data_IF_724577909085
#
_entry.id   IF_724577909085
#
_cell.length_a   1.000
_cell.length_b   1.000
_cell.length_c   1.000
_cell.angle_alpha   90.00
_cell.angle_beta   90.00
_cell.angle_gamma   90.00
#
_symmetry.space_group_name_H-M   'P 1'
#
loop_
_entity.id
_entity.type
_entity.pdbx_description
1 polymer ?
#
# COMPACT_ATOMS: atom_id res chain seq x y z
N UNK A 1 2.65 15.66 0.90
CA UNK A 1 4.07 16.03 -0.12
C UNK A 1 4.47 15.40 -0.99
N UNK A 2 5.33 15.24 -1.70
CA UNK A 2 6.09 14.41 -2.66
C UNK A 2 7.03 14.05 -2.91
N UNK A 3 7.49 13.76 -1.16
CA UNK A 3 8.86 13.72 -0.98
C UNK A 3 9.10 12.23 -0.97
N UNK A 4 8.95 10.75 -0.65
CA UNK A 4 8.54 9.94 -1.10
C UNK A 4 9.05 9.39 -2.82
N UNK A 5 7.72 10.26 -3.27
CA UNK A 5 8.00 10.24 -4.85
C UNK A 5 8.84 10.67 -5.80
N UNK A 6 9.86 11.55 -4.99
CA UNK A 6 11.21 12.42 -5.59
C UNK A 6 11.78 11.48 -5.08
N UNK A 7 12.21 10.61 -3.84
CA UNK A 7 13.11 9.78 -3.92
C UNK A 7 13.03 8.07 -4.81
N UNK A 8 11.91 8.11 -5.42
CA UNK A 8 11.65 6.86 -6.00
C UNK A 8 11.99 7.38 -7.57
N UNK A 9 11.95 8.23 -7.42
CA UNK A 9 12.52 8.96 -8.76
C UNK A 9 14.07 9.38 -9.77
N UNK A 10 14.33 8.06 -10.66
CA UNK A 10 15.63 7.92 -10.78
C UNK A 10 15.91 8.79 -11.96
N UNK A 11 17.34 8.99 -13.28
CA UNK A 11 18.01 9.14 -14.08
C UNK A 11 17.98 7.54 -14.75
N UNK A 12 17.40 7.78 -15.94
CA UNK A 12 18.22 6.51 -16.81
C UNK A 12 18.42 6.89 -17.94
N UNK A 13 20.03 6.94 -18.12
CA UNK A 13 20.77 7.62 -19.37
C UNK A 13 20.31 8.63 -19.45
N UNK A 14 19.57 9.29 -20.75
CA UNK A 14 19.57 10.36 -21.07
C UNK A 14 17.81 10.56 -20.98
N UNK A 15 16.98 10.18 -20.06
CA UNK A 15 16.10 10.07 -19.45
C UNK A 15 15.69 10.02 -18.20
N UNK A 16 14.65 9.73 -17.33
CA UNK A 16 14.21 9.63 -16.28
C UNK A 16 13.65 7.96 -15.86
N UNK A 17 13.67 7.62 -14.72
CA UNK A 17 12.47 6.50 -14.43
C UNK A 17 12.14 6.30 -12.89
N UNK A 18 11.33 5.09 -12.81
CA UNK A 18 10.34 5.43 -11.07
C UNK A 18 11.16 3.34 -10.80
N UNK A 19 11.64 3.79 -9.74
CA UNK A 19 12.31 2.66 -8.68
C UNK A 19 10.76 2.45 -7.86
N UNK A 20 10.97 1.02 -8.12
CA UNK A 20 9.61 0.44 -7.14
C UNK A 20 9.75 -0.93 -6.63
N UNK A 21 9.34 -1.03 -5.75
CA UNK A 21 9.66 -2.84 -5.05
C UNK A 21 9.49 -3.71 -6.08
N UNK A 22 9.81 -4.76 -5.95
CA UNK A 22 8.91 -5.94 -6.53
C UNK A 22 8.88 -6.94 -4.66
N UNK A 23 8.07 -8.24 -4.62
CA UNK A 23 7.20 -8.54 -3.88
C UNK A 23 8.44 -9.77 -3.52
N UNK A 24 10.16 -9.42 -3.66
CA UNK A 24 11.27 -10.23 -2.91
C UNK A 24 11.97 -9.47 -2.78
N UNK A 25 13.19 -9.91 -1.95
CA UNK A 25 14.20 -9.17 -1.47
C UNK A 25 15.65 -9.35 -2.58
N UNK A 26 15.45 -9.49 -3.73
CA UNK A 26 16.69 -10.49 -4.47
C UNK A 26 17.04 -9.27 -5.31
N UNK A 27 15.67 -8.49 -6.07
CA UNK A 27 15.77 -7.53 -6.92
C UNK A 27 14.46 -6.54 -6.83
N UNK A 28 14.80 -5.44 -7.03
CA UNK A 28 13.80 -3.98 -7.20
C UNK A 28 13.60 -4.29 -9.12
N UNK A 29 12.94 -3.30 -8.99
CA UNK A 29 12.27 -2.84 -10.55
C UNK A 29 12.79 -0.97 -10.72
N UNK A 30 12.90 -0.78 -11.87
CA UNK A 30 13.27 0.70 -12.55
C UNK A 30 12.19 0.91 -13.32
N UNK A 31 10.87 1.59 -13.66
CA UNK A 31 9.81 1.70 -14.70
C UNK A 31 10.48 2.59 -15.63
N UNK A 32 10.35 2.75 -17.03
CA UNK A 32 11.01 3.76 -17.85
C UNK A 32 10.33 3.73 -19.05
N UNK A 33 10.63 4.64 -20.05
CA UNK A 33 10.20 4.52 -21.44
C UNK A 33 11.11 3.67 -22.57
N UNK A 34 10.79 3.21 -23.60
CA UNK A 34 11.59 1.64 -23.64
C UNK A 34 12.32 2.84 -24.81
N UNK A 35 12.06 3.87 -25.29
CA UNK A 35 13.01 4.79 -26.38
C UNK A 35 14.11 5.37 -25.17
N UNK A 36 14.27 5.39 -24.04
CA UNK A 36 15.50 5.59 -23.08
C UNK A 36 16.64 4.54 -23.31
N UNK A 37 16.49 3.62 -23.69
CA UNK A 37 17.12 2.06 -23.90
C UNK A 37 17.22 1.71 -25.36
N UNK A 38 16.82 2.96 -26.24
CA UNK A 38 17.43 2.00 -27.80
C UNK A 38 18.96 2.87 -28.29
N UNK A 39 19.45 2.06 -29.01
CA UNK A 39 21.34 2.38 -29.13
C UNK A 39 21.06 3.22 -30.15
N UNK A 40 19.70 3.35 -31.22
CA UNK A 40 19.16 4.09 -31.83
C UNK A 40 18.12 4.74 -32.15
N UNK A 41 17.92 6.03 -32.01
CA UNK A 41 16.59 6.51 -31.81
C UNK A 41 15.31 6.15 -33.44
N UNK A 42 16.14 5.84 -34.11
CA UNK A 42 15.36 5.87 -35.17
C UNK A 42 15.35 4.20 -35.21
N UNK A 43 15.29 3.37 -34.72
CA UNK A 43 15.26 2.09 -34.67
C UNK A 43 14.97 1.30 -33.51
N UNK A 44 13.75 1.10 -33.74
CA UNK A 44 13.00 0.82 -32.37
C UNK A 44 13.50 -0.51 -31.51
N UNK A 45 13.73 -1.55 -32.46
CA UNK A 45 14.02 -2.40 -32.22
C UNK A 45 15.11 -2.73 -31.88
N UNK A 46 16.56 -2.21 -31.61
CA UNK A 46 17.60 -2.08 -31.05
C UNK A 46 17.72 -1.41 -29.55
N UNK A 47 17.98 -1.87 -28.56
CA UNK A 47 18.00 -1.72 -27.25
C UNK A 47 19.45 -2.21 -26.73
N UNK A 48 19.73 -1.14 -25.79
CA UNK A 48 21.45 -1.64 -25.39
C UNK A 48 21.15 -2.38 -24.55
N UNK A 49 22.24 -3.44 -24.50
CA UNK A 49 22.84 -3.83 -23.24
C UNK A 49 22.44 -3.63 -21.79
N UNK A 50 22.11 -4.53 -20.68
CA UNK A 50 22.59 -3.69 -19.61
C UNK A 50 23.73 -3.47 -19.29
N UNK A 51 24.76 -3.53 -19.33
CA UNK A 51 26.24 -3.15 -19.41
C UNK A 51 26.14 -1.43 -19.80
N UNK A 52 25.56 -1.38 -20.48
CA UNK A 52 25.54 0.38 -21.05
C UNK A 52 24.68 0.97 -20.99
N UNK A 53 23.41 0.35 -19.74
CA UNK A 53 22.88 1.61 -19.18
C UNK A 53 23.50 1.81 -18.22
N UNK A 54 23.07 2.88 -17.48
CA UNK A 54 23.01 3.91 -16.01
C UNK A 54 22.23 4.25 -14.94
N UNK A 55 21.90 3.59 -14.26
CA UNK A 55 20.66 4.05 -13.67
C UNK A 55 21.22 5.20 -12.30
N UNK A 56 21.06 6.20 -12.09
CA UNK A 56 21.49 7.14 -11.06
C UNK A 56 20.79 7.42 -9.98
N UNK A 57 20.64 7.36 -8.96
CA UNK A 57 19.53 7.65 -7.75
C UNK A 57 19.77 9.38 -7.17
N UNK A 58 18.75 9.47 -6.80
CA UNK A 58 18.64 11.02 -5.98
C UNK A 58 20.50 11.23 -5.52
N UNK A 59 20.88 10.22 -4.28
CA UNK A 59 22.50 10.64 -3.90
C UNK A 59 23.48 10.02 -4.73
N UNK A 60 22.85 10.41 -5.79
CA UNK A 60 24.34 9.82 -6.82
C UNK A 60 24.94 8.51 -7.24
N UNK A 61 24.19 8.20 -6.00
CA UNK A 61 24.25 5.78 -6.37
C UNK A 61 24.09 5.36 -7.94
N UNK A 62 24.92 4.96 -8.18
CA UNK A 62 24.90 4.80 -10.14
C UNK A 62 24.90 3.14 -10.17
N UNK A 63 23.39 2.37 -10.58
CA UNK A 63 23.35 1.24 -10.16
C UNK A 63 23.81 0.50 -11.95
N UNK A 64 23.87 -0.58 -12.53
CA UNK A 64 23.22 -1.15 -13.61
C UNK A 64 22.16 -2.30 -13.76
N UNK A 65 21.11 -2.27 -14.51
CA UNK A 65 20.14 -3.44 -14.72
C UNK A 65 20.92 -4.70 -15.02
N UNK A 66 20.57 -5.62 -14.16
CA UNK A 66 20.66 -7.10 -15.01
C UNK A 66 19.66 -7.00 -15.88
N UNK A 67 18.52 -7.14 -16.29
CA UNK A 67 17.75 -7.55 -17.33
C UNK A 67 16.58 -6.19 -17.41
N UNK A 68 16.71 -6.68 -18.81
CA UNK A 68 15.43 -5.42 -19.37
C UNK A 68 14.82 -6.20 -20.40
N UNK A 69 13.09 -5.92 -19.52
CA UNK A 69 11.77 -6.06 -20.24
C UNK A 69 11.30 -5.18 -20.38
N UNK A 70 10.74 -5.58 -22.20
CA UNK A 70 10.04 -4.08 -22.82
C UNK A 70 9.07 -4.64 -23.15
N UNK A 71 8.32 -3.60 -23.84
CA UNK A 71 6.83 -3.93 -24.26
C UNK A 71 7.10 -3.84 -25.94
N UNK A 72 6.43 -4.98 -26.14
CA UNK A 72 6.97 -5.23 -28.40
C UNK A 72 5.75 -3.94 -28.56
N UNK A 73 4.61 -3.69 -27.82
CA UNK A 73 3.96 -2.63 -28.43
C UNK A 73 4.03 -1.05 -27.94
N UNK A 74 3.87 -0.80 -26.60
CA UNK A 74 3.87 0.24 -25.78
C UNK A 74 5.61 0.86 -25.71
N UNK A 75 5.45 2.49 -25.78
CA UNK A 75 6.33 2.66 -24.87
C UNK A 75 7.00 2.62 -23.58
N UNK A 76 7.01 1.44 -23.40
CA UNK A 76 7.60 1.12 -22.03
C UNK A 76 8.20 -0.28 -21.48
N UNK A 77 9.09 0.07 -20.69
CA UNK A 77 10.53 -1.18 -19.91
C UNK A 77 10.74 -1.18 -18.28
N UNK A 78 10.94 -2.13 -18.29
CA UNK A 78 11.19 -2.54 -17.07
C UNK A 78 12.75 -3.28 -16.71
N UNK A 79 13.70 -2.37 -16.01
CA UNK A 79 14.82 -2.86 -15.27
C UNK A 79 14.92 -3.15 -14.48
N UNK A 80 15.63 -4.58 -14.40
CA UNK A 80 15.58 -5.52 -13.12
C UNK A 80 16.92 -4.93 -12.34
N UNK A 81 17.21 -4.45 -11.33
CA UNK A 81 18.34 -3.97 -10.76
C UNK A 81 18.36 -4.91 -8.97
N UNK A 82 19.83 -4.68 -9.29
CA UNK A 82 19.84 -5.80 -7.57
C UNK A 82 18.79 -5.36 -6.58
N UNK A 83 18.74 -5.90 -5.63
CA UNK A 83 17.70 -5.90 -4.03
C UNK A 83 18.04 -4.36 -3.72
N UNK A 84 17.43 -3.36 -3.86
CA UNK A 84 18.14 -1.92 -2.98
C UNK A 84 16.27 -1.94 -2.70
N UNK A 85 16.66 -1.43 -0.94
CA UNK A 85 15.72 -0.73 -0.01
C UNK A 85 14.66 0.09 -0.82
N UNK A 86 13.90 0.11 -1.23
CA UNK A 86 13.16 1.05 -1.95
C UNK A 86 11.61 1.26 -1.00
N UNK A 87 11.34 2.71 -0.27
CA UNK A 87 10.25 2.75 0.41
C UNK A 87 8.76 2.61 -0.90
N UNK A 88 8.04 1.93 -0.79
CA UNK A 88 7.20 1.09 -1.62
C UNK A 88 5.86 2.42 -1.85
N UNK A 89 6.14 3.29 -2.85
CA UNK A 89 5.14 4.32 -3.60
C UNK A 89 3.42 3.39 -3.84
N UNK A 90 2.47 3.91 -3.33
CA UNK A 90 1.41 4.43 -3.92
C UNK A 90 0.95 3.89 -5.23
N UNK A 91 0.69 2.96 -5.99
CA UNK A 91 -0.02 3.19 -7.12
C UNK A 91 -1.14 2.71 -7.80
N UNK A 92 -2.10 2.62 -8.50
CA UNK A 92 -3.21 2.19 -8.85
C UNK A 92 -2.90 2.29 -10.51
N UNK A 93 -3.79 1.29 -10.63
CA UNK A 93 -4.38 0.95 -12.01
C UNK A 93 -5.99 1.49 -12.35
N UNK A 94 -6.31 1.34 -11.40
CA UNK A 94 -7.67 1.68 -10.88
C UNK A 94 -8.08 3.56 -12.07
N UNK A 95 -9.36 3.80 -12.59
CA UNK A 95 -9.73 5.20 -13.18
C UNK A 95 -9.52 6.29 -12.73
N UNK A 96 -9.06 6.88 -13.59
CA UNK A 96 -9.22 8.67 -12.70
C UNK A 96 -10.08 9.49 -13.49
N UNK A 97 -10.80 10.35 -12.50
CA UNK A 97 -11.52 10.88 -13.37
C UNK A 97 -11.05 12.19 -13.70
N UNK A 98 -11.52 13.04 -14.98
CA UNK A 98 -10.91 13.96 -15.71
C UNK A 98 -11.41 14.75 -14.69
N UNK A 99 -10.14 16.04 -15.60
CA UNK A 99 -9.49 17.15 -14.43
C UNK A 99 -8.74 17.19 -13.01
N UNK A 100 -8.41 15.74 -13.01
CA UNK A 100 -7.97 15.18 -11.71
C UNK A 100 -6.23 15.66 -11.39
N UNK A 101 -5.86 16.55 -10.41
CA UNK A 101 -4.41 17.27 -10.41
C UNK A 101 -3.51 15.78 -10.46
N UNK A 102 -2.55 16.50 -10.95
CA UNK A 102 -1.58 15.21 -11.55
C UNK A 102 0.15 16.07 -10.70
N UNK A 103 1.06 15.04 -11.03
CA UNK A 103 2.85 15.36 -10.76
C UNK A 103 3.02 14.52 -11.83
N UNK A 104 4.05 15.28 -12.72
CA UNK A 104 5.25 14.83 -12.99
C UNK A 104 6.73 14.76 -12.32
N UNK A 105 6.97 13.44 -12.39
CA UNK A 105 8.28 13.77 -11.32
C UNK A 105 9.29 13.05 -12.88
N UNK A 106 11.01 14.06 -12.64
CA UNK A 106 11.89 13.61 -13.99
C UNK A 106 12.71 14.12 -13.65
N UNK A 107 14.09 14.17 -14.39
CA UNK A 107 15.42 15.18 -14.80
C UNK A 107 15.09 15.47 -16.36
N UNK A 108 15.29 16.78 -16.10
CA UNK A 108 15.02 17.75 -17.70
C UNK A 108 17.08 17.77 -17.51
N UNK A 109 17.27 17.21 -19.24
CA UNK A 109 18.28 17.12 -19.36
C UNK A 109 19.11 18.30 -18.93
N UNK A 110 18.91 19.67 -19.31
CA UNK A 110 18.99 21.17 -18.50
C UNK A 110 19.60 21.12 -17.44
N UNK A 111 19.27 20.46 -16.65
CA UNK A 111 19.17 20.22 -15.19
C UNK A 111 20.70 18.95 -14.63
N UNK A 112 20.92 18.23 -15.30
CA UNK A 112 21.80 17.07 -14.68
C UNK A 112 23.16 17.44 -14.59
N UNK A 113 23.49 18.79 -15.28
CA UNK A 113 24.94 19.34 -14.95
C UNK A 113 25.42 20.25 -13.88
N UNK A 114 24.20 20.62 -12.74
CA UNK A 114 24.40 21.61 -11.59
C UNK A 114 24.59 20.81 -10.13
N UNK A 115 24.87 21.34 -9.62
CA UNK A 115 25.49 21.07 -8.06
C UNK A 115 24.41 21.08 -6.90
N UNK A 116 22.95 21.60 -7.30
CA UNK A 116 22.19 21.31 -6.50
C UNK A 116 20.85 21.22 -8.04
N UNK A 117 19.65 20.35 -7.11
CA UNK A 117 18.43 19.79 -7.45
C UNK A 117 18.14 19.59 -8.81
N UNK A 118 18.89 18.47 -9.48
CA UNK A 118 18.50 18.09 -11.41
C UNK A 118 16.88 17.67 -11.33
N UNK A 119 15.90 17.13 -10.08
CA UNK A 119 14.61 16.57 -9.79
C UNK A 119 14.23 18.04 -10.33
N UNK A 120 13.00 17.58 -11.26
CA UNK A 120 11.86 19.03 -11.26
C UNK A 120 10.54 18.19 -11.17
N UNK A 121 9.86 19.38 -11.01
CA UNK A 121 8.14 18.91 -10.40
C UNK A 121 7.52 19.42 -11.39
N UNK A 122 6.36 19.14 -12.85
CA UNK A 122 5.67 19.52 -13.34
C UNK A 122 3.99 18.99 -12.47
N UNK A 123 3.32 20.38 -12.51
CA UNK A 123 1.88 20.43 -12.35
C UNK A 123 0.94 20.25 -13.44
N UNK A 124 -0.10 19.72 -13.07
CA UNK A 124 -1.21 19.45 -14.54
C UNK A 124 -2.56 19.13 -14.06
N UNK A 125 -3.16 18.52 -15.12
CA UNK A 125 -4.02 17.88 -14.95
C UNK A 125 -4.47 16.53 -16.01
N UNK A 126 -5.22 16.09 -16.04
CA UNK A 126 -5.65 14.56 -16.49
C UNK A 126 -6.58 15.42 -18.09
N UNK A 127 -6.53 14.62 -19.12
CA UNK A 127 -7.28 15.53 -20.38
C UNK A 127 -8.16 13.83 -20.66
N UNK A 128 -7.01 12.97 -20.59
CA UNK A 128 -7.81 11.73 -21.24
C UNK A 128 -7.03 10.48 -20.21
N UNK A 129 -8.25 9.79 -20.32
CA UNK A 129 -7.74 7.77 -19.58
C UNK A 129 -8.18 6.65 -20.20
N UNK A 130 -7.29 6.80 -20.97
CA UNK A 130 -7.64 5.39 -21.82
C UNK A 130 -7.30 4.20 -21.05
N UNK A 131 -7.24 2.56 -21.87
CA UNK A 131 -6.77 1.35 -21.43
C UNK A 131 -5.18 1.65 -21.48
N UNK A 132 -4.73 1.89 -21.74
CA UNK A 132 -3.53 1.84 -22.32
C UNK A 132 -2.58 3.54 -21.97
N UNK A 133 -2.85 4.29 -22.15
CA UNK A 133 -2.28 5.62 -22.27
C UNK A 133 -3.12 6.59 -21.43
N UNK A 134 -2.65 7.52 -20.85
CA UNK A 134 -2.71 8.81 -19.88
C UNK A 134 -2.91 10.21 -21.09
N UNK A 135 -3.53 10.84 -21.33
CA UNK A 135 -2.81 12.15 -21.27
C UNK A 135 -3.03 13.04 -20.75
N UNK A 136 -2.08 14.31 -20.23
CA UNK A 136 -2.15 15.17 -19.49
C UNK A 136 -1.35 16.25 -19.42
N UNK A 137 -2.25 17.68 -19.31
CA UNK A 137 -1.97 19.03 -19.30
C UNK A 137 -0.82 19.28 -18.49
N UNK A 138 0.04 20.07 -18.70
CA UNK A 138 0.84 21.14 -17.82
C UNK A 138 -0.03 22.39 -17.52
N UNK A 139 0.17 22.79 -15.92
CA UNK A 139 -0.15 24.20 -15.62
C UNK A 139 0.78 25.27 -16.33
N UNK A 140 2.07 25.14 -16.61
CA UNK A 140 3.24 25.79 -17.04
C UNK A 140 3.74 25.59 -18.35
N UNK A 141 3.90 26.34 -19.19
CA UNK A 141 4.67 26.12 -20.47
C UNK A 141 6.25 25.74 -19.64
N UNK A 142 6.29 24.32 -19.97
CA UNK A 142 7.74 23.63 -19.89
C UNK A 142 8.36 24.32 -21.59
N UNK A 143 9.39 24.73 -21.36
CA UNK A 143 10.06 24.78 -22.27
C UNK A 143 10.73 23.37 -23.38
N UNK A 144 10.92 22.94 -23.95
CA UNK A 144 11.19 21.90 -25.05
C UNK A 144 12.55 21.33 -24.37
N UNK A 145 13.19 22.64 -24.09
CA UNK A 145 14.47 22.35 -23.25
C UNK A 145 14.40 22.12 -21.52
N UNK A 146 13.52 22.03 -21.41
CA UNK A 146 13.00 21.47 -19.87
C UNK A 146 12.09 20.12 -19.85
N UNK A 147 11.17 19.86 -21.31
CA UNK A 147 10.99 18.64 -21.25
C UNK A 147 11.70 17.45 -21.63
N UNK A 148 12.46 17.96 -22.41
CA UNK A 148 13.57 16.69 -22.38
C UNK A 148 14.36 15.96 -21.27
N UNK A 149 14.49 14.69 -21.80
CA UNK A 149 14.85 14.13 -20.53
C UNK A 149 13.70 13.85 -19.67
N UNK A 150 12.90 14.44 -19.43
CA UNK A 150 11.54 13.71 -18.04
C UNK A 150 11.16 12.26 -18.89
N UNK A 151 11.10 11.97 -19.95
CA UNK A 151 10.89 10.35 -20.45
C UNK A 151 11.23 9.29 -19.51
N UNK A 152 10.23 8.97 -19.30
CA UNK A 152 10.09 7.53 -18.47
C UNK A 152 10.23 8.40 -16.80
N UNK A 153 9.83 9.48 -16.63
CA UNK A 153 9.37 10.37 -15.18
C UNK A 153 8.11 9.50 -14.50
N UNK A 154 7.82 9.40 -13.24
CA UNK A 154 6.81 8.87 -13.09
C UNK A 154 5.65 10.29 -13.29
N UNK A 155 4.07 9.70 -13.10
CA UNK A 155 2.97 10.27 -13.25
C UNK A 155 2.34 10.16 -12.51
N UNK A 156 1.73 10.78 -11.51
CA UNK A 156 1.19 10.98 -9.79
C UNK A 156 -0.38 11.68 -9.87
N UNK A 157 -1.27 11.13 -9.78
CA UNK A 157 -2.59 11.61 -9.52
C UNK A 157 -2.48 12.42 -8.00
N UNK A 158 -3.00 12.87 -7.60
CA UNK A 158 -3.93 13.28 -6.51
C UNK A 158 -4.97 12.64 -6.03
N UNK A 159 -4.96 12.12 -4.87
CA UNK A 159 -5.94 11.57 -4.41
C UNK A 159 -6.62 11.32 -2.98
N UNK A 160 -7.37 12.14 -2.62
CA UNK A 160 -7.46 13.15 -1.48
C UNK A 160 -6.03 13.70 -0.59
N UNK A 161 -5.34 13.23 0.03
CA UNK A 161 -3.90 13.57 0.78
C UNK A 161 -2.69 12.64 0.24
N UNK A 162 -3.19 12.38 -0.85
CA UNK A 162 -1.79 10.89 -1.27
C UNK A 162 -1.52 11.68 -2.98
N UNK A 163 -0.57 10.90 -3.01
CA UNK A 163 -0.21 10.97 -4.67
C UNK A 163 0.19 9.34 -5.10
N UNK A 164 -0.54 9.00 -5.91
CA UNK A 164 -0.71 7.70 -6.22
C UNK A 164 0.04 7.69 -8.01
N UNK A 165 1.13 6.52 -8.07
CA UNK A 165 1.52 6.11 -9.41
C UNK A 165 0.23 5.89 -10.30
N UNK A 166 0.42 6.82 -11.46
CA UNK A 166 -1.30 5.88 -12.42
C UNK A 166 -0.06 5.65 -13.59
N UNK A 167 1.00 6.17 -13.98
CA UNK A 167 1.93 5.65 -15.66
C UNK A 167 2.89 6.73 -15.37
N UNK A 168 3.67 6.48 -16.31
CA UNK A 168 5.31 6.81 -17.12
C UNK A 168 4.88 7.66 -18.20
N UNK A 169 5.25 9.27 -17.97
CA UNK A 169 5.06 9.68 -19.19
C UNK A 169 6.77 9.51 -20.27
N UNK A 170 6.25 9.37 -21.08
CA UNK A 170 7.02 8.98 -22.43
C UNK A 170 6.76 9.68 -24.06
N UNK A 171 6.57 10.86 -23.65
CA UNK A 171 6.20 11.87 -25.27
C UNK A 171 5.17 13.02 -24.86
N UNK A 172 5.85 13.75 -25.62
CA UNK A 172 4.37 15.15 -25.95
C UNK A 172 3.70 14.75 -26.33
N UNK A 173 2.53 15.13 -26.92
CA UNK A 173 1.61 15.21 -27.90
C UNK A 173 1.47 16.16 -28.43
N UNK A 174 1.60 16.22 -30.05
CA UNK A 174 1.26 17.20 -31.12
C UNK A 174 2.54 17.68 -31.98
N UNK A 175 3.24 18.28 -32.63
CA UNK A 175 3.93 18.68 -33.63
C UNK A 175 4.67 20.00 -33.07
N UNK A 176 6.04 20.07 -33.02
CA UNK A 176 6.77 21.06 -32.42
C UNK A 176 6.81 22.25 -31.94
N UNK A 177 5.49 22.79 -33.14
CA UNK A 177 4.60 24.09 -32.77
C UNK A 177 3.47 24.11 -32.14
N UNK A 178 2.38 23.59 -31.79
CA UNK A 178 1.46 23.69 -31.57
C UNK A 178 0.69 23.10 -30.46
N UNK A 179 1.67 22.19 -29.55
CA UNK A 179 1.29 21.54 -28.50
C UNK A 179 2.11 21.12 -27.29
N UNK A 180 2.50 22.51 -26.64
CA UNK A 180 3.48 22.75 -26.07
C UNK A 180 3.41 22.28 -24.14
N UNK A 181 1.93 21.61 -24.06
CA UNK A 181 1.59 21.48 -22.51
C UNK A 181 0.85 19.74 -22.96
N UNK A 182 0.76 19.09 -23.70
CA UNK A 182 0.12 17.85 -23.82
C UNK A 182 1.19 16.80 -24.08
N UNK A 183 1.09 16.20 -22.49
CA UNK A 183 2.06 14.96 -22.64
C UNK A 183 1.11 13.77 -22.65
N UNK A 184 1.91 12.85 -23.05
CA UNK A 184 1.57 11.16 -23.33
C UNK A 184 2.12 10.16 -22.24
N UNK A 185 1.44 9.56 -21.58
CA UNK A 185 1.78 8.88 -20.42
C UNK A 185 1.77 7.16 -20.81
N UNK A 186 1.98 6.23 -20.54
CA UNK A 186 1.67 5.01 -20.82
C UNK A 186 1.27 4.21 -19.06
N UNK A 187 0.06 3.43 -18.81
CA UNK A 187 -0.44 3.29 -17.43
C UNK A 187 0.39 1.89 -16.99
N UNK A 188 0.25 2.11 -15.76
CA UNK A 188 1.37 1.32 -14.56
C UNK A 188 0.53 0.46 -14.91
N UNK A 189 -0.50 -0.15 -15.22
CA UNK A 189 -1.02 -1.75 -15.79
C UNK A 189 -0.25 -2.31 -17.03
N UNK A 190 0.41 -1.53 -17.97
CA UNK A 190 1.21 -2.15 -18.81
C UNK A 190 2.29 -2.59 -18.35
N UNK A 191 2.74 -2.32 -17.07
CA UNK A 191 4.04 -2.92 -16.68
C UNK A 191 3.71 -4.13 -15.93
N UNK A 192 2.45 -4.10 -15.16
CA UNK A 192 2.08 -5.33 -14.80
C UNK A 192 1.59 -6.38 -15.82
N UNK A 193 1.84 -6.07 -17.21
CA UNK A 193 1.61 -7.06 -18.20
C UNK A 193 2.93 -7.16 -18.61
N UNK A 194 4.00 -6.37 -18.50
CA UNK A 194 5.36 -6.84 -18.79
C UNK A 194 5.66 -8.20 -17.71
N UNK A 195 5.56 -7.75 -16.41
CA UNK A 195 5.68 -8.90 -15.69
C UNK A 195 5.34 -10.26 -15.72
N UNK A 196 3.83 -10.17 -16.24
CA UNK A 196 3.07 -11.55 -16.54
C UNK A 196 3.29 -12.16 -17.93
N UNK A 197 4.22 -11.31 -18.55
CA UNK A 197 4.20 -11.95 -20.11
C UNK A 197 4.78 -12.97 -19.72
N UNK A 198 3.96 -14.01 -20.68
CA UNK A 198 5.01 -15.84 -20.74
C UNK A 198 5.70 -16.02 -21.30
N UNK A 199 6.53 -15.37 -22.35
CA UNK A 199 7.63 -14.85 -22.89
C UNK A 199 9.05 -14.52 -22.27
N UNK A 200 8.56 -14.70 -20.50
CA UNK A 200 9.62 -14.36 -19.78
C UNK A 200 9.84 -15.61 -18.58
N UNK A 201 9.45 -16.72 -19.44
CA UNK A 201 8.88 -17.58 -18.20
C UNK A 201 9.97 -18.53 -17.45
N UNK A 202 11.00 -18.03 -18.42
CA UNK A 202 12.48 -18.84 -17.35
C UNK A 202 12.80 -17.69 -16.28
N UNK A 203 12.30 -16.51 -16.53
CA UNK A 203 12.35 -15.43 -14.95
C UNK A 203 10.99 -15.57 -14.51
N UNK A 204 10.27 -16.37 -13.34
CA UNK A 204 9.35 -15.93 -12.88
C UNK A 204 9.10 -14.85 -12.20
N UNK A 205 9.14 -13.55 -12.41
CA UNK A 205 9.15 -12.01 -12.10
C UNK A 205 7.98 -11.91 -10.71
N UNK A 206 8.37 -11.30 -10.01
CA UNK A 206 7.75 -10.85 -8.85
C UNK A 206 6.75 -9.62 -8.99
N UNK A 207 5.98 -9.37 -8.29
CA UNK A 207 4.75 -8.52 -8.99
C UNK A 207 5.48 -7.13 -8.66
N UNK A 208 5.38 -5.85 -8.68
CA UNK A 208 5.22 -5.00 -7.87
C UNK A 208 4.70 -4.29 -6.82
N UNK A 209 4.99 -5.37 -5.82
CA UNK A 209 4.18 -5.13 -4.55
C UNK A 209 5.49 -5.03 -3.77
N UNK A 210 5.49 -4.64 -2.61
CA UNK A 210 6.23 -4.48 -1.51
C UNK A 210 6.92 -5.65 -0.41
N UNK A 211 8.13 -6.19 -0.34
CA UNK A 211 8.53 -7.11 -0.04
C UNK A 211 7.95 -7.54 1.66
N UNK A 212 7.33 -6.96 2.06
CA UNK A 212 6.72 -7.33 3.41
C UNK A 212 5.62 -8.33 2.99
N UNK A 213 4.85 -8.07 1.85
CA UNK A 213 3.32 -8.86 1.24
C UNK A 213 3.96 -10.45 1.54
N UNK A 214 5.31 -10.65 0.94
CA UNK A 214 5.72 -12.00 0.96
C UNK A 214 5.04 -13.09 2.28
N UNK A 215 5.72 -12.37 3.59
CA UNK A 215 5.84 -13.16 4.39
C UNK A 215 5.46 -12.18 5.91
N UNK A 216 4.36 -12.38 7.09
CA UNK A 216 4.34 -11.39 8.22
C UNK A 216 5.49 -11.80 9.33
N UNK A 217 6.70 -12.42 8.73
CA UNK A 217 7.61 -12.52 9.87
C UNK A 217 8.20 -11.19 9.35
N UNK A 218 8.67 -10.67 8.17
CA UNK A 218 9.12 -9.26 7.82
C UNK A 218 8.32 -7.92 8.50
N UNK A 219 7.27 -7.99 9.23
CA UNK A 219 6.26 -7.17 9.61
C UNK A 219 6.53 -7.19 11.26
N UNK A 220 7.23 -8.32 12.51
CA UNK A 220 7.03 -8.79 13.64
C UNK A 220 7.53 -7.48 14.19
N UNK A 221 8.89 -7.16 14.33
CA UNK A 221 9.62 -6.48 14.93
C UNK A 221 9.38 -5.04 14.68
N UNK A 222 8.24 -4.70 13.92
CA UNK A 222 7.78 -3.57 14.02
C UNK A 222 6.15 -3.18 14.19
N UNK A 223 5.77 -4.46 14.92
CA UNK A 223 4.23 -4.22 15.16
C UNK A 223 4.53 -4.14 16.61
N UNK A 224 3.14 -4.05 17.62
CA UNK A 224 3.11 -3.65 18.83
C UNK A 224 4.46 -2.98 19.76
N UNK A 225 3.87 -1.01 19.17
CA UNK A 225 5.04 -0.19 19.91
C UNK A 225 4.94 -0.04 21.01
N UNK A 226 3.88 -0.73 21.68
CA UNK A 226 3.29 -0.33 22.81
C UNK A 226 3.97 1.06 23.64
N UNK A 227 3.83 2.39 22.78
CA UNK A 227 3.95 3.39 23.28
C UNK A 227 3.22 3.74 24.44
N UNK A 228 3.84 4.58 25.49
CA UNK A 228 3.17 4.41 26.76
C UNK A 228 2.88 4.02 28.47
N UNK A 229 4.37 2.96 27.98
CA UNK A 229 5.07 1.88 29.33
C UNK A 229 5.95 2.96 30.08
N UNK A 230 5.45 3.19 31.14
CA UNK A 230 6.36 3.55 32.28
C UNK A 230 7.90 3.20 32.54
N UNK A 231 7.66 1.58 32.71
CA UNK A 231 8.97 1.11 32.68
C UNK A 231 9.17 0.45 31.21
N UNK A 232 10.53 0.63 30.49
CA UNK A 232 10.90 0.60 29.21
C UNK A 232 11.53 -1.02 29.25
N UNK A 233 11.83 -1.42 30.54
CA UNK A 233 12.15 -2.97 30.28
C UNK A 233 11.14 -3.99 30.36
N UNK A 234 10.03 -3.48 31.14
CA UNK A 234 8.71 -4.72 30.81
C UNK A 234 8.32 -4.28 29.75
N UNK A 235 8.17 -2.90 28.91
CA UNK A 235 7.58 -2.55 27.52
C UNK A 235 8.60 -3.96 26.39
N UNK A 236 9.73 -3.92 26.68
CA UNK A 236 10.61 -4.17 26.13
C UNK A 236 10.40 -6.45 25.90
N UNK A 237 10.10 -6.85 27.35
CA UNK A 237 10.15 -8.21 27.49
C UNK A 237 8.67 -8.64 27.03
N UNK A 238 7.50 -7.66 27.18
CA UNK A 238 6.43 -7.68 26.98
C UNK A 238 6.46 -8.06 25.04
N UNK A 239 6.87 -6.85 24.71
CA UNK A 239 7.32 -6.62 23.46
C UNK A 239 7.26 -8.16 22.34
N UNK A 240 8.71 -8.13 23.13
CA UNK A 240 9.66 -9.28 22.63
C UNK A 240 8.40 -10.75 23.05
N UNK A 241 8.15 -11.01 23.51
CA UNK A 241 7.08 -11.92 24.17
C UNK A 241 5.92 -12.31 22.82
N UNK A 242 5.75 -11.08 22.68
CA UNK A 242 4.42 -10.67 21.46
C UNK A 242 4.99 -11.28 20.11
N UNK A 243 6.05 -11.03 19.95
CA UNK A 243 6.90 -11.42 18.32
C UNK A 243 7.66 -12.64 18.58
N UNK A 244 7.65 -13.15 19.64
CA UNK A 244 7.98 -14.40 19.94
C UNK A 244 6.55 -15.23 19.90
N UNK A 245 5.67 -15.10 20.27
CA UNK A 245 4.49 -15.72 20.03
C UNK A 245 3.85 -15.80 18.18
N UNK A 246 4.24 -14.34 17.85
CA UNK A 246 4.33 -14.27 16.18
C UNK A 246 4.90 -14.83 15.39
N UNK A 247 6.59 -15.19 15.74
CA UNK A 247 7.03 -16.13 15.15
C UNK A 247 7.12 -17.22 15.16
N UNK A 248 6.31 -17.90 16.22
CA UNK A 248 6.10 -19.52 16.70
C UNK A 248 4.84 -20.14 15.79
N UNK A 249 4.14 -18.69 15.30
CA UNK A 249 2.39 -18.89 14.80
C UNK A 249 2.24 -18.96 13.35
N UNK A 250 3.16 -17.72 13.39
CA UNK A 250 2.77 -17.28 11.58
C UNK A 250 4.19 -17.78 10.71
N UNK A 251 4.55 -19.06 10.77
CA UNK A 251 5.35 -19.29 10.09
C UNK A 251 4.82 -20.92 9.15
N UNK A 252 5.24 -21.91 8.29
CA UNK A 252 4.74 -22.89 8.02
C UNK A 252 3.47 -22.73 6.54
N UNK A 253 2.33 -22.82 7.52
CA UNK A 253 1.05 -23.41 6.80
C UNK A 253 0.39 -21.41 6.58
N UNK A 254 0.99 -20.62 7.42
CA UNK A 254 0.32 -19.21 7.98
C UNK A 254 0.27 -19.18 6.75
N UNK A 255 -1.04 -18.70 5.74
CA UNK A 255 -1.26 -17.78 4.86
C UNK A 255 -0.11 -16.60 4.59
N UNK A 256 0.05 -15.86 3.34
CA UNK A 256 1.18 -14.55 3.49
C UNK A 256 0.29 -13.51 3.55
N UNK A 257 1.05 -12.47 4.01
CA UNK A 257 -0.42 -10.82 3.59
C UNK A 257 -0.53 -11.08 2.11
N UNK A 258 0.32 -11.57 1.28
CA UNK A 258 -0.36 -11.47 -0.31
C UNK A 258 -1.25 -12.33 -0.41
N UNK A 259 -1.30 -13.61 -0.27
CA UNK A 259 -2.91 -14.60 -0.21
C UNK A 259 -3.42 -14.48 0.43
N UNK A 260 -3.59 -13.73 1.80
CA UNK A 260 -4.59 -12.47 2.70
C UNK A 260 -5.29 -11.73 1.32
N UNK A 261 -4.52 -10.91 1.05
CA UNK A 261 -4.70 -9.64 -0.08
C UNK A 261 -5.17 -10.35 -1.16
N UNK A 262 -4.72 -11.40 -1.78
CA UNK A 262 -5.61 -12.17 -2.78
C UNK A 262 -7.02 -12.40 -3.02
N UNK A 263 -7.05 -13.42 -1.55
CA UNK A 263 -8.26 -14.02 -1.49
C UNK A 263 -9.64 -12.97 -1.02
N UNK A 264 -9.71 -12.21 -0.27
CA UNK A 264 -10.39 -11.39 0.36
C UNK A 264 -10.37 -9.64 -0.14
N UNK A 265 -9.42 -9.35 -0.96
CA UNK A 265 -9.53 -8.01 -1.67
C UNK A 265 -10.22 -6.90 -0.77
N UNK A 266 -10.69 -6.31 -1.94
CA UNK A 266 -11.50 -4.85 -0.81
C UNK A 266 -12.19 -5.04 0.47
N UNK A 267 -12.76 -6.56 0.72
CA UNK A 267 -13.47 -6.81 1.82
C UNK A 267 -12.61 -6.72 2.89
N UNK A 268 -11.25 -6.41 3.12
CA UNK A 268 -10.05 -6.26 3.68
C UNK A 268 -10.08 -4.24 4.53
N UNK A 269 -10.86 -4.02 3.51
CA UNK A 269 -11.12 -2.09 3.68
C UNK A 269 -12.89 -1.89 3.75
N UNK A 270 -12.39 -0.42 4.76
CA UNK A 270 -13.50 0.63 4.82
C UNK A 270 -13.78 0.80 3.61
N UNK A 271 -15.19 0.43 3.94
CA UNK A 271 -16.07 0.87 1.91
C UNK A 271 -15.54 2.75 1.61
N UNK A 272 -15.49 2.80 0.46
CA UNK A 272 -14.81 3.45 -0.32
C UNK A 272 -12.98 3.86 0.04
N UNK A 273 -12.46 2.87 0.58
CA UNK A 273 -11.35 3.13 0.52
C UNK A 273 -10.73 2.77 -0.79
N UNK A 274 -9.89 3.09 -1.63
CA UNK A 274 -9.50 2.60 -2.85
C UNK A 274 -8.53 1.42 -2.70
N UNK A 275 -8.53 0.54 -3.64
CA UNK A 275 -7.85 -0.77 -3.97
C UNK A 275 -6.26 -0.74 -3.37
N UNK A 276 -5.53 0.05 -4.13
CA UNK A 276 -4.07 0.49 -3.86
C UNK A 276 -4.20 0.40 -2.31
N UNK A 277 -4.79 0.62 -1.48
CA UNK A 277 -4.76 0.54 0.39
C UNK A 277 -4.37 -0.65 0.80
N UNK A 278 -4.68 -1.93 -0.18
CA UNK A 278 -4.29 -3.09 0.37
C UNK A 278 -2.53 -3.30 0.08
N UNK A 279 -1.72 -2.07 -0.41
CA UNK A 279 -0.49 -2.16 -0.18
C UNK A 279 0.22 -1.69 0.71
N UNK A 280 -1.08 -1.20 2.06
CA UNK A 280 -0.62 -0.27 2.79
C UNK A 280 -0.02 -1.17 3.90
N UNK A 281 1.19 -0.40 4.51
CA UNK A 281 2.00 -1.09 5.50
C UNK A 281 1.29 -1.60 6.89
N UNK A 282 0.70 -0.65 7.17
CA UNK A 282 -0.35 -0.07 8.50
C UNK A 282 -0.95 -1.38 8.65
N UNK A 283 -1.72 -2.03 7.06
CA UNK A 283 -2.72 -2.29 7.56
C UNK A 283 -2.49 -4.08 8.04
N UNK A 284 -1.00 -4.49 7.53
CA UNK A 284 -0.25 -5.84 7.22
C UNK A 284 0.49 -5.75 8.53
N UNK A 285 0.67 -4.74 9.43
CA UNK A 285 1.02 -4.52 11.01
C UNK A 285 0.10 -4.83 11.86
N UNK A 286 -0.99 -3.73 11.68
CA UNK A 286 -2.03 -4.44 12.20
C UNK A 286 -2.77 -5.66 11.63
N UNK A 287 -2.60 -6.77 10.67
CA UNK A 287 -2.95 -7.88 11.09
C UNK A 287 -2.02 -8.94 11.54
N UNK A 288 -0.72 -8.61 11.83
CA UNK A 288 0.49 -9.19 13.07
C UNK A 288 -0.30 -9.44 14.29
N UNK A 289 -0.88 -8.40 14.74
CA UNK A 289 -1.43 -7.61 16.20
C UNK A 289 -2.78 -8.30 16.03
N UNK A 290 -3.52 -8.14 14.77
CA UNK A 290 -4.86 -9.13 15.48
C UNK A 290 -4.65 -10.46 15.24
N UNK A 291 -3.84 -11.20 14.27
CA UNK A 291 -3.46 -12.86 14.63
C UNK A 291 -3.05 -13.30 16.37
N UNK A 292 -1.30 -12.20 16.35
CA UNK A 292 -1.19 -12.53 17.77
C UNK A 292 -2.44 -12.48 18.83
N UNK A 293 -3.33 -11.71 18.67
CA UNK A 293 -4.39 -11.73 19.95
C UNK A 293 -5.51 -12.80 19.40
N UNK A 294 -5.48 -13.54 18.07
CA UNK A 294 -6.11 -14.53 17.94
C UNK A 294 -5.71 -15.60 18.31
N UNK A 295 -4.56 -15.88 18.37
CA UNK A 295 -3.67 -16.57 19.01
C UNK A 295 -3.97 -16.63 20.16
N UNK A 296 -3.98 -15.87 21.22
CA UNK A 296 -4.15 -15.82 22.68
C UNK A 296 -5.62 -16.11 23.09
N UNK A 297 -6.08 -15.92 22.25
CA UNK A 297 -7.91 -16.04 23.12
C UNK A 297 -8.39 -17.27 22.34
N UNK A 298 -7.82 -18.13 21.33
CA UNK A 298 -8.37 -18.94 20.51
C UNK A 298 -7.30 -20.40 20.77
N UNK A 299 -6.33 -20.17 21.11
CA UNK A 299 -4.62 -21.09 21.11
C UNK A 299 -5.13 -22.48 19.82
N UNK A 300 -4.96 -21.45 18.82
CA UNK A 300 -5.45 -22.87 17.50
C UNK A 300 -3.87 -23.69 17.10
N UNK A 301 -4.31 -25.29 17.09
CA UNK A 301 -3.42 -25.52 16.34
C UNK A 301 -1.87 -24.95 15.69
N UNK A 302 -2.59 -24.67 14.18
CA UNK A 302 -1.95 -23.84 13.19
C UNK A 302 -3.27 -23.02 12.49
N UNK A 303 -2.24 -22.07 12.23
CA UNK A 303 -2.79 -20.87 11.67
C UNK A 303 -2.42 -21.37 10.06
N UNK A 304 -3.70 -21.77 8.78
CA UNK A 304 -4.09 -22.15 7.83
C UNK A 304 -4.97 -21.27 7.47
N UNK A 305 -5.14 -21.15 6.34
CA UNK A 305 -6.35 -20.96 5.45
C UNK A 305 -7.99 -21.57 5.74
N UNK A 306 -8.04 -22.15 6.21
CA UNK A 306 -9.31 -22.67 7.17
C UNK A 306 -9.30 -21.93 8.62
N UNK A 307 -8.74 -21.58 9.16
CA UNK A 307 -8.17 -20.97 10.28
C UNK A 307 -8.95 -19.32 10.28
N UNK A 308 -7.91 -18.75 9.16
CA UNK A 308 -8.63 -17.48 8.49
C UNK A 308 -10.03 -17.58 7.79
N UNK A 309 -10.40 -18.32 7.55
CA UNK A 309 -11.72 -18.44 7.43
C UNK A 309 -13.07 -18.45 8.45
N UNK A 310 -12.39 -19.22 9.43
CA UNK A 310 -13.09 -19.70 10.64
C UNK A 310 -12.61 -18.04 11.29
N UNK A 311 -12.28 -17.10 11.52
CA UNK A 311 -11.72 -15.94 12.36
C UNK A 311 -12.92 -15.14 11.78
N UNK A 312 -12.69 -14.94 9.77
CA UNK A 312 -13.64 -14.14 9.37
C UNK A 312 -15.05 -14.01 9.94
N UNK A 313 -15.50 -15.37 10.23
CA UNK A 313 -17.20 -15.49 10.92
C UNK A 313 -17.38 -15.03 12.09
N UNK A 314 -16.03 -14.37 12.79
CA UNK A 314 -15.83 -14.31 14.08
C UNK A 314 -15.45 -13.06 14.86
N UNK A 315 -14.47 -12.51 14.14
CA UNK A 315 -13.43 -11.33 13.95
C UNK A 315 -12.82 -10.83 12.96
N UNK A 316 -13.35 -9.66 12.41
CA UNK A 316 -12.78 -9.02 10.66
C UNK A 316 -12.12 -7.81 11.61
N UNK A 317 -10.78 -7.36 10.90
CA UNK A 317 -10.44 -6.11 10.85
C UNK A 317 -10.61 -5.43 9.22
N UNK A 318 -10.86 -4.81 9.56
CA UNK A 318 -10.95 -3.48 8.90
C UNK A 318 -9.88 -2.03 8.72
N UNK A 319 -9.21 -2.13 7.52
CA UNK A 319 -8.50 -0.80 7.14
C UNK A 319 -9.22 0.27 6.82
N UNK A 320 -8.72 1.44 7.12
CA UNK A 320 -8.58 2.50 6.11
C UNK A 320 -7.45 3.78 6.34
N UNK A 321 -7.52 3.90 4.85
CA UNK A 321 -5.98 4.99 4.97
C UNK A 321 -5.80 6.22 5.33
N UNK A 322 -7.36 6.25 6.57
CA UNK A 322 -7.43 7.76 7.08
C UNK A 322 -6.42 8.34 7.94
N UNK A 323 -5.92 9.51 8.10
CA UNK A 323 -5.87 10.28 9.19
C UNK A 323 -6.25 10.61 9.86
N UNK A 324 -8.12 10.60 10.16
CA UNK A 324 -8.97 11.72 10.80
C UNK A 324 -9.57 10.21 11.92
N UNK A 325 -9.91 10.51 12.95
CA UNK A 325 -10.58 9.61 13.98
C UNK A 325 -10.98 8.64 13.54
N UNK A 326 -11.31 7.64 13.92
CA UNK A 326 -12.03 6.33 13.09
C UNK A 326 -13.54 6.60 13.60
N UNK A 327 -13.74 7.27 14.58
CA UNK A 327 -15.31 7.36 14.69
C UNK A 327 -15.84 7.98 14.32
N UNK A 328 -15.14 9.26 13.00
CA UNK A 328 -15.91 10.02 11.73
C UNK A 328 -15.89 9.18 11.04
N UNK A 329 -15.85 7.74 10.44
CA UNK A 329 -16.18 6.47 9.30
C UNK A 329 -17.37 6.25 9.57
N UNK A 330 -17.93 5.91 11.05
CA UNK A 330 -18.82 5.18 11.68
C UNK A 330 -20.28 4.92 10.12
N UNK A 331 -20.05 5.81 9.53
CA UNK A 331 -21.04 5.72 8.19
C UNK A 331 -20.54 4.55 7.16
N UNK A 332 -19.12 5.08 6.79
CA UNK A 332 -18.24 4.53 5.85
C UNK A 332 -17.96 2.84 6.06
N UNK A 333 -18.18 2.46 7.37
CA UNK A 333 -17.65 1.43 8.24
C UNK A 333 -19.06 0.45 8.64
N UNK A 334 -19.74 1.22 8.15
CA UNK A 334 -21.95 0.52 8.45
C UNK A 334 -21.38 -0.04 6.93
N UNK A 335 -21.11 0.78 6.10
CA UNK A 335 -21.32 0.29 4.63
C UNK A 335 -20.22 -0.50 3.54
N UNK A 336 -19.21 -1.02 5.33
CA UNK A 336 -18.27 -2.05 4.80
C UNK A 336 -18.67 -3.73 4.69
N UNK A 337 -18.13 -4.29 3.96
CA UNK A 337 -18.50 -5.97 3.57
C UNK A 337 -18.32 -6.59 5.19
N UNK A 338 -19.82 -6.69 5.34
CA UNK A 338 -19.62 -7.83 6.52
C UNK A 338 -20.71 -8.84 6.42
N UNK A 339 -20.63 -9.40 4.99
CA UNK A 339 -21.32 -10.68 4.93
C UNK A 339 -20.66 -12.07 5.06
N UNK A 340 -21.16 -12.75 5.91
CA UNK A 340 -20.60 -14.10 6.42
C UNK A 340 -19.94 -14.03 7.99
N UNK A 341 -20.45 -12.36 8.79
CA UNK A 341 -20.53 -12.47 9.90
C UNK A 341 -21.57 -12.61 10.94
N UNK A 342 -21.14 -13.49 11.93
CA UNK A 342 -22.00 -13.94 12.85
C UNK A 342 -22.52 -13.02 13.52
N UNK A 343 -23.61 -12.67 14.20
CA UNK A 343 -24.66 -11.88 15.08
C UNK A 343 -23.78 -11.14 16.39
N UNK A 344 -22.93 -11.84 16.96
CA UNK A 344 -22.09 -11.68 18.09
C UNK A 344 -20.43 -11.02 17.43
N UNK A 345 -20.41 -11.45 16.15
CA UNK A 345 -19.23 -11.29 15.52
C UNK A 345 -18.48 -9.54 16.05
N UNK A 346 -16.75 -9.53 16.05
CA UNK A 346 -16.63 -8.28 16.79
C UNK A 346 -15.59 -7.84 15.14
N UNK A 347 -15.48 -6.60 14.95
CA UNK A 347 -14.98 -6.08 14.17
C UNK A 347 -13.65 -4.73 14.46
N UNK A 348 -12.78 -4.90 14.29
CA UNK A 348 -11.88 -3.90 14.76
C UNK A 348 -11.30 -3.24 13.60
N UNK A 349 -11.22 -2.01 13.68
CA UNK A 349 -10.82 -1.02 12.70
C UNK A 349 -8.90 -0.85 13.46
N UNK A 350 -8.71 -0.60 11.78
CA UNK A 350 -7.22 0.36 11.72
C UNK A 350 -7.00 1.58 10.79
N UNK A 351 -6.68 2.19 11.54
CA UNK A 351 -6.21 3.06 10.85
C UNK A 351 -4.57 3.65 10.59
N UNK A 352 -4.51 4.72 9.73
CA UNK A 352 -2.58 5.36 10.13
C UNK A 352 -2.55 5.88 10.75
N UNK A 353 -3.80 6.03 11.89
CA UNK A 353 -2.79 6.91 13.16
C UNK A 353 -3.62 6.33 15.10
N UNK A 354 -3.02 5.95 15.37
CA UNK A 354 -3.70 5.35 17.08
C UNK A 354 -5.32 6.57 17.12
N UNK A 355 -5.88 5.66 18.05
CA UNK A 355 -7.07 6.48 18.15
C UNK A 355 -7.15 7.47 19.53
N UNK A 356 -7.74 8.51 19.67
CA UNK A 356 -7.99 9.10 20.61
C UNK A 356 -9.10 8.45 21.34
N UNK A 357 -9.85 7.78 20.98
CA UNK A 357 -11.10 6.89 21.50
C UNK A 357 -10.58 5.47 21.31
N UNK A 358 -10.27 4.50 22.31
CA UNK A 358 -9.82 3.29 22.41
C UNK A 358 -11.00 2.52 22.05
N UNK A 359 -12.18 2.69 22.74
CA UNK A 359 -13.85 1.57 22.44
C UNK A 359 -14.65 2.98 22.28
N UNK A 360 -15.72 3.10 21.27
CA UNK A 360 -17.02 3.06 21.35
C UNK A 360 -17.75 2.13 21.18
N UNK A 361 -18.45 1.45 22.20
CA UNK A 361 -19.42 0.30 22.30
C UNK A 361 -20.43 0.98 21.47
N UNK A 362 -20.45 1.45 20.38
CA UNK A 362 -21.68 1.89 19.18
C UNK A 362 -22.15 0.87 18.64
N UNK A 363 -23.59 0.34 19.05
CA UNK A 363 -24.12 -0.39 17.97
C UNK A 363 -24.42 0.28 17.17
N UNK A 364 -23.99 0.10 15.73
CA UNK A 364 -23.70 0.71 14.77
C UNK A 364 -25.65 0.30 14.17
N UNK A 365 -26.41 -0.05 14.95
CA UNK A 365 -27.62 -0.03 15.03
C UNK A 365 -28.57 1.40 15.43
N UNK A 366 -27.79 1.68 16.48
CA UNK A 366 -27.56 2.95 16.89
C UNK A 366 -27.87 4.58 15.52
N UNK A 367 -26.96 4.25 14.86
CA UNK A 367 -25.94 5.03 13.81
C UNK A 367 -26.85 4.95 12.77
N UNK A 368 -27.28 3.79 12.22
CA UNK A 368 -28.29 3.35 10.66
C UNK A 368 -29.65 3.76 11.57
N UNK A 369 -29.49 4.89 11.33
CA UNK A 369 -31.60 5.43 11.17
C UNK A 369 -32.55 4.60 9.94
N UNK A 370 -32.71 3.66 10.02
CA UNK A 370 -34.36 3.21 9.02
C UNK A 370 -33.91 3.86 7.75
N UNK A 371 -32.34 3.34 6.61
CA UNK A 371 -33.12 3.94 5.49
C UNK A 371 -33.72 3.13 4.71
N UNK A 372 -34.90 1.69 5.43
CA UNK A 372 -35.83 1.61 4.92
C UNK A 372 -37.43 2.25 4.91
N UNK A 373 -36.99 3.56 5.42
CA UNK A 373 -38.19 4.48 5.17
C UNK A 373 -37.59 5.36 3.97
N UNK A 374 -38.48 4.86 3.03
CA UNK A 374 -38.30 5.96 1.39
C UNK A 374 -38.80 7.19 2.02
N UNK A 375 -38.58 8.42 2.16
CA UNK A 375 -39.49 10.12 2.03
C UNK A 375 -39.95 9.86 0.16
N UNK A 376 -40.96 8.66 -0.19
CA UNK A 376 -41.32 8.91 -1.12
C UNK A 376 -41.02 9.25 -2.42
N UNK A 377 -40.20 7.79 -2.67
CA UNK A 377 -40.33 7.59 -4.36
C UNK A 377 -40.03 5.97 -4.09
N UNK A 378 -40.34 5.23 -5.36
CA UNK A 378 -39.90 3.57 -5.13
C UNK A 378 -38.21 3.76 -5.65
N UNK A 379 -37.51 3.01 -5.63
CA UNK A 379 -36.33 2.80 -6.12
C UNK A 379 -36.04 1.64 -5.39
N UNK A 380 -36.36 0.60 -6.45
CA UNK A 380 -35.76 -1.25 -6.82
C UNK A 380 -34.37 -0.60 -6.27
N UNK A 381 -33.61 -0.50 -4.97
CA UNK A 381 -31.81 -0.77 -5.14
C UNK A 381 -31.83 -2.31 -4.58
N UNK A 382 -31.07 -3.11 -5.48
CA UNK A 382 -30.49 -4.25 -5.01
C UNK A 382 -30.06 -4.26 -3.73
N UNK A 383 -30.44 -5.64 -2.95
CA UNK A 383 -30.47 -6.15 -1.78
C UNK A 383 -29.10 -5.37 -0.86
N UNK A 384 -29.23 -4.15 0.36
CA UNK A 384 -28.39 -3.86 0.87
C UNK A 384 -28.07 -4.73 1.84
N UNK A 385 -26.55 -5.29 2.04
CA UNK A 385 -26.22 -6.00 3.05
C UNK A 385 -26.43 -5.52 3.99
N UNK A 386 -27.64 -6.61 4.97
CA UNK A 386 -27.81 -6.31 6.28
C UNK A 386 -26.97 -5.67 7.22
N UNK A 387 -26.54 -4.70 7.69
CA UNK A 387 -25.78 -4.79 8.64
C UNK A 387 -26.32 -5.16 9.87
N UNK A 388 -25.37 -6.26 10.72
CA UNK A 388 -26.21 -7.09 11.76
C UNK A 388 -26.16 -5.89 12.95
N UNK A 389 -27.11 -6.25 13.70
CA UNK A 389 -27.28 -5.10 14.88
C UNK A 389 -26.74 -4.73 16.01
N UNK A 390 -26.18 -6.03 16.16
CA UNK A 390 -25.47 -5.89 17.14
C UNK A 390 -23.83 -5.88 17.31
N UNK A 391 -22.91 -5.90 16.34
CA UNK A 391 -21.67 -5.31 16.07
C UNK A 391 -21.00 -4.34 17.17
N UNK A 392 -20.05 -5.14 17.48
CA UNK A 392 -18.71 -4.91 18.67
C UNK A 392 -17.60 -4.18 17.72
N UNK A 393 -17.78 -2.72 17.52
CA UNK A 393 -16.39 -2.17 17.00
C UNK A 393 -15.42 -1.70 17.94
N UNK A 394 -14.07 -2.03 17.48
CA UNK A 394 -13.35 -1.38 18.32
C UNK A 394 -11.90 -0.90 17.58
N UNK A 395 -11.20 -0.35 17.86
CA UNK A 395 -9.99 0.19 16.98
C UNK A 395 -8.69 -0.78 17.53
N UNK A 396 -7.88 -1.20 17.05
CA UNK A 396 -6.68 -2.53 17.28
C UNK A 396 -5.39 -1.91 17.77
N UNK A 397 -5.08 -0.60 17.64
CA UNK A 397 -4.49 0.70 18.71
C UNK A 397 -4.54 0.46 20.07
N UNK A 398 -6.58 1.10 19.88
CA UNK A 398 -6.97 1.14 21.11
C UNK A 398 -7.10 0.33 21.80
N UNK A 399 -7.58 -1.05 21.57
CA UNK A 399 -7.78 -2.18 22.33
C UNK A 399 -6.51 -3.13 22.89
N UNK A 400 -4.97 -2.78 21.80
CA UNK A 400 -3.54 -2.91 22.98
C UNK A 400 -3.19 -1.73 23.30
N UNK A 401 -3.74 -1.05 24.14
CA UNK A 401 -3.47 0.45 24.47
C UNK A 401 -4.21 -0.01 26.12
N UNK A 402 -5.63 -0.31 25.66
CA UNK A 402 -6.53 -0.92 26.85
C UNK A 402 -6.16 -2.36 27.62
N UNK A 403 -5.90 -3.14 26.79
CA UNK A 403 -5.22 -4.47 27.11
C UNK A 403 -3.59 -4.97 27.74
N UNK A 404 -3.15 -3.69 27.01
CA UNK A 404 -1.80 -4.21 27.13
C UNK A 404 -0.74 -3.33 28.01
N UNK A 405 -0.67 -2.16 27.52
CA UNK A 405 -0.51 -0.20 28.27
C UNK A 405 -0.92 -0.15 29.64
N UNK A 406 -2.16 -0.17 29.48
CA UNK A 406 -2.86 0.55 30.80
C UNK A 406 -3.18 -0.63 31.69
N UNK A 407 -2.66 -1.77 31.17
CA UNK A 407 -2.62 -3.11 32.72
C UNK A 407 -1.02 -3.00 32.60
N UNK A 408 -0.11 -2.11 32.63
CA UNK A 408 1.58 -2.61 33.13
C UNK A 408 1.60 -2.87 34.47
N UNK A 409 1.05 -2.17 35.49
CA UNK A 409 1.11 -2.63 37.01
C UNK A 409 0.49 -3.92 37.20
N UNK A 410 -0.04 -5.04 36.34
CA UNK A 410 -0.23 -6.19 36.76
C UNK A 410 0.86 -6.44 36.21
N UNK A 411 1.35 -6.58 35.28
CA UNK A 411 3.13 -7.07 35.24
C UNK A 411 4.04 -7.38 35.87
N UNK A 412 4.68 -8.72 36.30
CA UNK A 412 6.03 -8.10 36.73
C UNK A 412 6.98 -7.55 36.16
N UNK A 413 7.40 -7.10 37.05
CA UNK A 413 8.59 -5.73 36.50
C UNK A 413 9.87 -6.85 36.70
N UNK A 414 10.84 -6.08 35.47
CA UNK A 414 12.24 -6.63 36.61
C UNK A 414 12.68 -8.24 35.97
N UNK A 415 13.26 -8.68 36.93
CA UNK A 415 13.87 -9.97 37.08
C UNK A 415 12.67 -10.73 37.41
N UNK A 416 11.58 -10.84 37.36
CA UNK A 416 10.60 -10.94 38.00
C UNK A 416 9.54 -11.39 36.56
N UNK A 417 10.17 -10.91 35.85
CA UNK A 417 8.57 -11.11 34.65
C UNK A 417 8.78 -12.50 34.30
N UNK A 418 7.35 -12.97 34.22
CA UNK A 418 7.01 -14.56 33.97
C UNK A 418 6.34 -14.23 32.24
N UNK A 419 7.10 -15.29 31.71
CA UNK A 419 5.82 -14.63 30.43
C UNK A 419 4.75 -15.78 30.14
N UNK A 420 4.24 -16.75 31.46
CA UNK A 420 3.30 -17.48 31.45
C UNK A 420 2.09 -16.63 32.03
N UNK A 421 2.60 -15.81 33.21
CA UNK A 421 1.76 -15.00 33.60
C UNK A 421 1.29 -13.80 32.65
N UNK A 422 2.26 -12.94 32.12
CA UNK A 422 1.80 -12.59 30.99
C UNK A 422 0.77 -12.49 30.35
N UNK A 423 1.29 -13.62 29.60
CA UNK A 423 0.08 -14.36 28.32
C UNK A 423 -1.38 -14.29 28.98
N UNK A 424 -1.49 -15.25 30.58
CA UNK A 424 -2.79 -15.14 30.84
C UNK A 424 -3.25 -13.98 30.95
N UNK A 425 -2.73 -13.13 31.61
CA UNK A 425 -3.34 -11.45 32.02
C UNK A 425 -3.81 -10.94 30.58
N UNK A 426 -3.04 -10.62 29.86
CA UNK A 426 -3.27 -10.20 28.17
C UNK A 426 -4.37 -11.16 27.55
N UNK A 427 -4.44 -12.28 27.83
CA UNK A 427 -5.69 -13.27 27.43
C UNK A 427 -7.05 -12.76 27.99
N UNK A 428 -7.25 -12.58 29.63
CA UNK A 428 -7.73 -12.42 30.55
C UNK A 428 -8.63 -10.92 29.89
N UNK A 429 -7.82 -10.21 29.67
CA UNK A 429 -7.35 -8.48 29.16
C UNK A 429 -8.67 -8.82 27.98
N UNK A 430 -7.89 -9.11 26.67
CA UNK A 430 -8.38 -9.04 25.41
C UNK A 430 -10.09 -10.00 25.65
N UNK A 431 -10.15 -11.07 26.14
CA UNK A 431 -11.72 -11.81 26.82
C UNK A 431 -12.43 -10.61 27.29
N UNK A 432 -11.96 -9.96 28.70
CA UNK A 432 -12.82 -9.01 29.20
C UNK A 432 -13.39 -7.86 28.36
N UNK A 433 -12.19 -6.97 27.02
CA UNK A 433 -12.32 -6.44 26.12
C UNK A 433 -13.85 -6.77 25.70
N UNK A 434 -13.74 -7.89 25.14
CA UNK A 434 -14.78 -8.57 23.83
C UNK A 434 -16.10 -8.50 24.59
N UNK A 435 -15.84 -9.18 26.08
CA UNK A 435 -17.32 -9.46 26.50
C UNK A 435 -18.37 -7.96 27.06
N UNK A 436 -17.22 -7.05 26.95
CA UNK A 436 -18.06 -5.46 26.63
C UNK A 436 -18.52 -5.39 26.07
#
# INVERSE_FOLDING_TARGET
MLEQQKLSTVIVNNGSGVAVPAMTAQYSYVLTARHNLQADPKKRETLLRPEEIRITYPDGQIIKPKEIFSSPTEDAAILLIEGVQIEPIAYSNDLVEDQARIAILGYPATRRTGTENSLKTFRGEIQDFEFKRIDVSTSSFATQDEIMGLSGGGVFSKRQNEWVLIGIEYSMEGPENESQNWLSCVRIGIFEKIIADSSFQELSLAPILPPYLLDFLRLVEDSFPLEGFECERTQTLLRQMLWDVAKENLTGKCPSPHSIMQKFGEQLLVAGDPHYRLADRKLWLSWVEFLVMCVLLDSPREIDHDYIERLRKRRRLFYSGSDKEWTSYLEAIAKSNFNGLESDGVVLITTNRPPIKTRPAVSLSKLVTDICRPNGANFDIGASAQVPKDLKLMHIDGLNRDCLVLNEHQYPHGDAFDRDAAITLITEAYRAAKAQ
#
